data_IF_889262700765
#
_entry.id   IF_889262700765
#
_cell.length_a   1.000
_cell.length_b   1.000
_cell.length_c   1.000
_cell.angle_alpha   90.00
_cell.angle_beta   90.00
_cell.angle_gamma   90.00
#
_symmetry.space_group_name_H-M   'P 1'
#
loop_
_entity.id
_entity.type
_entity.pdbx_description
1 polymer ?
#
# COMPACT_ATOMS: atom_id res chain seq x y z
N UNK A 1 16.01 13.93 -1.16
CA UNK A 1 15.72 13.75 0.04
C UNK A 1 16.57 12.82 1.17
N UNK A 2 16.73 12.72 2.22
CA UNK A 2 17.44 12.61 3.12
C UNK A 2 16.07 11.92 4.25
N UNK A 3 16.06 10.39 4.14
CA UNK A 3 15.27 10.21 5.43
C UNK A 3 16.20 9.26 6.27
N UNK A 4 15.61 9.54 7.82
CA UNK A 4 16.45 8.65 9.01
C UNK A 4 15.74 7.44 9.32
N UNK A 5 16.07 6.70 9.37
CA UNK A 5 15.10 5.17 9.69
C UNK A 5 15.64 5.24 10.80
N UNK A 6 14.27 4.33 11.36
CA UNK A 6 14.54 4.62 13.08
C UNK A 6 15.44 2.65 12.84
N UNK A 7 16.35 2.36 14.09
CA UNK A 7 16.83 0.94 14.23
C UNK A 7 16.45 -0.49 13.83
N UNK A 8 14.91 -0.23 14.38
CA UNK A 8 13.54 -1.37 13.87
C UNK A 8 13.80 -1.23 12.56
N UNK A 9 13.57 -0.35 11.82
CA UNK A 9 13.37 -0.36 10.39
C UNK A 9 14.64 -0.69 9.56
N UNK A 10 15.57 -0.59 9.88
CA UNK A 10 17.11 -0.50 9.49
C UNK A 10 16.96 -2.29 9.57
N UNK A 11 16.95 -2.72 10.79
CA UNK A 11 17.34 -4.15 11.15
C UNK A 11 16.26 -4.84 10.62
N UNK A 12 15.08 -4.59 10.40
CA UNK A 12 13.73 -5.20 9.02
C UNK A 12 14.31 -5.32 7.69
N UNK A 13 14.70 -4.25 7.37
CA UNK A 13 15.23 -3.86 5.60
C UNK A 13 16.79 -5.15 5.68
N UNK A 14 17.98 -4.94 6.72
CA UNK A 14 18.81 -5.71 6.62
C UNK A 14 18.08 -6.92 6.73
N UNK A 15 17.29 -7.70 7.55
CA UNK A 15 16.87 -8.96 7.40
C UNK A 15 16.12 -9.32 5.95
N UNK A 16 15.78 -8.78 5.43
CA UNK A 16 15.01 -9.15 4.24
C UNK A 16 16.15 -8.95 2.63
N UNK A 17 17.37 -8.09 3.08
CA UNK A 17 18.75 -8.69 1.89
C UNK A 17 19.29 -9.43 2.72
N UNK A 18 19.07 -10.17 3.89
CA UNK A 18 19.79 -11.06 4.23
C UNK A 18 19.35 -12.30 3.92
N UNK A 19 18.08 -12.47 3.79
CA UNK A 19 17.30 -13.44 3.32
C UNK A 19 17.47 -13.73 1.65
N UNK A 20 18.18 -12.74 0.97
CA UNK A 20 18.36 -12.70 -0.31
C UNK A 20 16.56 -12.27 -1.47
N UNK A 21 15.80 -11.55 -0.38
CA UNK A 21 14.41 -11.00 -0.85
C UNK A 21 14.92 -9.82 -1.60
N UNK A 22 16.18 -8.93 -1.39
CA UNK A 22 16.67 -8.10 -2.21
C UNK A 22 17.66 -7.93 -2.04
N UNK A 23 18.31 -7.08 -3.23
CA UNK A 23 19.73 -6.47 -3.56
C UNK A 23 20.04 -5.77 -2.91
N UNK A 24 19.55 -4.72 -2.34
CA UNK A 24 19.90 -3.44 -1.31
C UNK A 24 18.82 -2.97 -0.71
N UNK A 25 18.98 -1.92 0.13
CA UNK A 25 17.99 -1.24 0.96
C UNK A 25 17.56 -0.02 -0.06
N UNK A 26 17.90 0.38 -0.77
CA UNK A 26 16.90 1.02 -1.78
C UNK A 26 16.03 0.50 -2.58
N UNK A 27 16.09 -1.31 -3.16
CA UNK A 27 15.33 -1.86 -3.80
C UNK A 27 13.75 -2.29 -2.61
N UNK A 28 14.79 -2.54 -1.27
CA UNK A 28 13.56 -2.88 -0.60
C UNK A 28 12.64 -1.91 -0.13
N UNK A 29 13.04 -0.72 -0.47
CA UNK A 29 12.39 0.69 0.47
C UNK A 29 11.20 0.91 -1.04
N UNK A 30 11.63 0.59 -1.98
CA UNK A 30 10.86 1.01 -3.52
C UNK A 30 9.90 -0.13 -3.52
N UNK A 31 10.14 -1.35 -3.32
CA UNK A 31 9.03 -2.51 -2.84
C UNK A 31 7.96 -2.29 -1.94
N UNK A 32 8.24 -1.53 -0.79
CA UNK A 32 7.55 -0.87 0.26
C UNK A 32 6.71 0.12 0.01
N UNK A 33 6.95 1.22 -0.93
CA UNK A 33 6.52 2.06 -1.47
C UNK A 33 5.68 1.98 -2.19
N UNK A 34 5.82 0.82 -3.64
CA UNK A 34 5.07 0.37 -4.29
C UNK A 34 3.56 -0.44 -3.89
N UNK A 35 3.63 -0.99 -2.56
CA UNK A 35 3.06 -1.96 -1.96
C UNK A 35 1.66 -0.55 -0.78
N UNK A 36 2.42 0.20 -0.80
CA UNK A 36 1.97 1.78 -0.12
C UNK A 36 0.81 2.24 -1.19
N UNK A 37 1.25 2.54 -2.27
CA UNK A 37 0.62 3.46 -3.12
C UNK A 37 -0.41 2.15 -3.83
N UNK A 38 -0.31 0.85 -3.91
CA UNK A 38 -0.98 -0.19 -4.34
C UNK A 38 -2.41 -0.24 -3.42
N UNK A 39 -2.03 -0.33 -2.20
CA UNK A 39 -3.11 -0.14 -1.02
C UNK A 39 -3.66 0.76 -1.01
N UNK A 40 -3.99 2.17 -1.05
CA UNK A 40 -4.43 3.42 -1.74
C UNK A 40 -4.96 3.41 -2.82
N UNK A 41 -4.75 2.80 -4.07
CA UNK A 41 -4.85 2.61 -5.36
C UNK A 41 -6.87 1.57 -4.90
N UNK A 42 -6.04 0.58 -4.22
CA UNK A 42 -6.96 -0.81 -3.98
C UNK A 42 -8.34 -0.15 -2.86
N UNK A 43 -8.21 0.47 -2.36
CA UNK A 43 -8.90 1.11 -1.05
C UNK A 43 -9.79 2.39 -1.77
N UNK A 44 -9.41 2.82 -2.57
CA UNK A 44 -9.71 4.03 -3.32
C UNK A 44 -10.82 3.66 -4.55
N UNK A 45 -10.71 2.53 -5.18
CA UNK A 45 -11.35 1.55 -5.98
C UNK A 45 -12.61 0.56 -5.46
N UNK A 46 -12.05 0.07 -4.01
CA UNK A 46 -13.41 -0.34 -3.39
C UNK A 46 -14.57 0.62 -2.69
N UNK A 47 -14.03 1.79 -2.58
CA UNK A 47 -14.79 2.90 -2.02
C UNK A 47 -15.44 3.40 -3.28
N UNK A 48 -15.11 3.44 -4.15
CA UNK A 48 -15.87 3.89 -5.41
C UNK A 48 -16.98 2.87 -5.97
N UNK A 49 -16.60 1.82 -5.82
CA UNK A 49 -17.51 0.35 -6.00
C UNK A 49 -18.63 0.61 -5.02
N UNK A 50 -17.94 0.45 -3.55
CA UNK A 50 -19.43 0.32 -2.65
C UNK A 50 -20.01 1.62 -2.76
N UNK A 51 -19.69 3.21 -2.86
CA UNK A 51 -20.21 3.76 -3.39
C UNK A 51 -21.25 3.85 -4.50
N UNK A 52 -21.05 4.02 -5.50
CA UNK A 52 -21.87 3.30 -6.82
C UNK A 52 -23.10 2.10 -6.83
N UNK A 53 -22.57 1.14 -5.55
CA UNK A 53 -23.85 0.23 -5.25
C UNK A 53 -24.60 0.59 -4.09
N UNK A 54 -24.56 1.61 -3.50
CA UNK A 54 -24.97 2.19 -2.25
C UNK A 54 -26.03 3.19 -2.90
N UNK A 55 -25.85 3.74 -4.45
CA UNK A 55 -26.50 4.71 -5.13
C UNK A 55 -27.44 4.38 -5.60
N UNK A 56 -27.17 2.76 -6.54
CA UNK A 56 -28.10 2.06 -6.94
C UNK A 56 -29.26 1.45 -5.86
N UNK A 57 -28.96 0.89 -5.11
CA UNK A 57 -30.02 0.54 -3.78
C UNK A 57 -30.66 1.84 -3.58
N UNK A 58 -30.19 3.17 -3.40
CA UNK A 58 -31.24 4.43 -2.90
C UNK A 58 -31.68 4.37 -4.34
N UNK A 59 -31.82 4.86 -5.75
CA UNK A 59 -32.22 4.99 -6.93
C UNK A 59 -33.46 3.96 -6.79
N UNK A 60 -33.62 3.03 -6.65
CA UNK A 60 -34.51 1.59 -6.59
C UNK A 60 -35.33 1.99 -5.21
N UNK A 61 -35.11 2.26 -3.97
CA UNK A 61 -35.97 2.47 -3.23
C UNK A 61 -36.89 3.77 -3.26
N UNK A 62 -36.17 4.63 -4.07
CA UNK A 62 -36.81 5.84 -4.44
C UNK A 62 -38.40 5.69 -5.42
N UNK A 63 -38.10 4.44 -6.46
CA UNK A 63 -38.89 4.02 -7.50
C UNK A 63 -40.37 3.40 -6.91
#
# INVERSE_FOLDING_TARGET
MNIILTPEQEKFLQSQITKGRYTNIQQAIDAALKLLEKQEQDYQEWLDETRAQVKVGLEQLER
#
